data_IF_429297874706
#
_entry.id   IF_429297874706
#
_cell.length_a   1.000
_cell.length_b   1.000
_cell.length_c   1.000
_cell.angle_alpha   90.00
_cell.angle_beta   90.00
_cell.angle_gamma   90.00
#
_symmetry.space_group_name_H-M   'P 1'
#
loop_
_entity.id
_entity.type
_entity.pdbx_description
1 polymer ?
#
# COMPACT_ATOMS: atom_id res chain seq x y z
N UNK A 1 78.87 43.32 23.45
CA UNK A 1 77.65 43.00 23.30
C UNK A 1 77.45 42.19 22.44
N UNK A 2 77.83 41.87 21.18
CA UNK A 2 77.76 40.56 20.55
C UNK A 2 77.51 39.33 20.71
N UNK A 3 78.28 38.90 22.12
CA UNK A 3 77.62 37.78 22.17
C UNK A 3 76.30 37.57 23.15
N UNK A 4 75.99 38.87 23.27
CA UNK A 4 74.23 38.35 24.44
C UNK A 4 73.01 38.55 22.86
N UNK A 5 73.23 39.09 21.71
CA UNK A 5 72.59 39.06 20.58
C UNK A 5 72.19 38.00 20.31
N UNK A 6 73.92 36.84 19.67
CA UNK A 6 73.50 35.77 19.08
C UNK A 6 73.06 34.37 19.67
N UNK A 7 73.16 34.84 21.59
CA UNK A 7 72.20 33.82 22.36
C UNK A 7 70.50 34.02 22.67
N UNK A 8 70.13 35.23 22.18
CA UNK A 8 68.80 35.07 22.11
C UNK A 8 68.27 35.07 20.64
N UNK A 9 68.76 35.77 19.28
CA UNK A 9 68.55 34.67 18.39
C UNK A 9 68.43 33.39 17.96
N UNK A 10 69.50 32.49 18.68
CA UNK A 10 69.27 31.19 18.55
C UNK A 10 68.09 30.80 19.47
N UNK A 11 67.94 30.92 20.53
CA UNK A 11 66.80 30.98 21.28
C UNK A 11 65.65 30.90 20.29
N UNK A 12 65.12 31.99 19.88
CA UNK A 12 63.67 32.61 19.10
C UNK A 12 63.95 31.64 18.01
N UNK A 13 64.94 30.99 17.03
CA UNK A 13 65.18 30.06 16.23
C UNK A 13 64.48 28.50 16.93
N UNK A 14 64.84 28.41 18.04
CA UNK A 14 64.69 26.80 18.62
C UNK A 14 62.76 27.06 18.98
N UNK A 15 62.61 28.30 19.62
CA UNK A 15 61.08 28.62 19.78
C UNK A 15 60.33 28.12 18.70
N UNK A 16 60.59 29.19 17.37
CA UNK A 16 59.71 28.92 16.10
C UNK A 16 60.00 27.37 15.46
N UNK A 17 60.79 26.16 15.96
CA UNK A 17 60.85 25.05 14.76
C UNK A 17 59.70 24.14 15.90
N UNK A 18 59.84 24.76 17.22
CA UNK A 18 58.55 23.45 18.14
C UNK A 18 57.27 24.18 18.04
N UNK A 19 57.16 25.37 17.85
CA UNK A 19 55.77 26.17 17.22
C UNK A 19 55.33 25.38 16.84
N UNK A 20 55.98 25.19 15.47
CA UNK A 20 55.84 24.85 13.64
C UNK A 20 54.80 23.02 13.82
N UNK A 21 56.43 22.21 14.48
CA UNK A 21 55.70 21.01 15.33
C UNK A 21 54.31 20.75 16.06
N UNK A 22 54.00 21.82 16.94
CA UNK A 22 52.45 21.96 17.46
C UNK A 22 51.50 22.30 16.57
N UNK A 23 51.84 23.05 15.68
CA UNK A 23 50.73 23.68 14.71
C UNK A 23 50.62 22.39 13.70
N UNK A 24 51.52 21.50 13.41
CA UNK A 24 51.45 20.58 12.21
C UNK A 24 50.49 19.11 13.39
N UNK A 25 50.51 19.28 14.46
CA UNK A 25 49.75 18.07 15.20
C UNK A 25 48.25 18.42 15.15
N UNK A 26 48.16 20.17 15.64
CA UNK A 26 46.58 20.76 15.51
C UNK A 26 46.16 20.68 14.38
N UNK A 27 46.74 20.70 13.27
CA UNK A 27 45.91 20.44 11.63
C UNK A 27 45.34 18.82 11.67
N UNK A 28 46.36 18.25 12.12
CA UNK A 28 46.52 16.58 11.81
C UNK A 28 44.89 16.33 12.55
N UNK A 29 45.16 16.99 13.83
CA UNK A 29 44.44 16.58 14.65
C UNK A 29 42.56 16.72 14.51
N UNK A 30 42.48 17.91 14.07
CA UNK A 30 41.41 19.08 13.13
C UNK A 30 41.02 18.20 12.24
N UNK A 31 42.25 17.30 11.05
CA UNK A 31 41.52 16.86 9.80
C UNK A 31 40.73 15.24 10.12
N UNK A 32 41.45 14.78 11.31
CA UNK A 32 41.10 13.50 11.62
C UNK A 32 39.45 13.63 12.38
N UNK A 33 39.03 14.74 13.08
CA UNK A 33 38.00 15.08 13.44
C UNK A 33 36.74 15.32 12.13
N UNK A 34 37.64 16.26 11.56
CA UNK A 34 36.58 16.58 10.55
C UNK A 34 36.12 14.94 9.47
N UNK A 35 36.96 14.21 9.04
CA UNK A 35 37.14 12.91 8.33
C UNK A 35 35.95 11.76 9.54
N UNK A 36 36.62 11.83 10.61
CA UNK A 36 35.77 10.76 11.39
C UNK A 36 33.74 11.66 11.52
N UNK A 37 33.74 12.59 11.64
CA UNK A 37 32.39 13.07 11.47
C UNK A 37 31.81 13.13 10.56
N UNK A 38 32.40 13.57 9.05
CA UNK A 38 32.13 12.85 7.92
C UNK A 38 31.27 11.40 7.74
N UNK A 39 32.50 10.37 7.90
CA UNK A 39 32.24 9.23 8.25
C UNK A 39 31.33 8.90 8.98
N UNK A 40 31.11 9.46 10.00
CA UNK A 40 30.28 9.34 11.12
C UNK A 40 28.48 9.42 10.45
N UNK A 41 28.35 10.95 9.77
CA UNK A 41 26.83 11.08 8.81
C UNK A 41 26.57 10.37 7.71
N UNK A 42 27.64 10.24 7.02
CA UNK A 42 27.88 9.06 6.25
C UNK A 42 27.02 8.03 6.47
N UNK A 43 27.67 7.33 7.64
CA UNK A 43 26.65 5.77 8.18
C UNK A 43 25.73 6.11 8.39
N UNK A 44 25.34 7.01 9.38
CA UNK A 44 24.16 7.43 9.31
C UNK A 44 22.78 7.75 8.51
N UNK A 45 23.28 8.47 6.81
CA UNK A 45 22.73 8.32 6.25
C UNK A 45 22.44 7.17 5.36
N UNK A 46 23.42 6.37 5.37
CA UNK A 46 23.15 4.84 4.82
C UNK A 46 22.08 4.10 5.66
N UNK A 47 22.09 4.04 6.98
CA UNK A 47 21.12 3.63 7.72
C UNK A 47 19.90 4.06 7.41
N UNK A 48 19.88 5.08 7.28
CA UNK A 48 18.34 6.10 7.33
C UNK A 48 17.58 5.24 5.72
N UNK A 49 18.75 5.30 4.67
CA UNK A 49 18.47 5.01 3.07
C UNK A 49 17.62 3.47 3.26
N UNK A 50 18.40 2.47 3.64
CA UNK A 50 18.42 1.06 4.24
C UNK A 50 16.83 0.93 5.07
N UNK A 51 16.90 1.92 6.40
CA UNK A 51 15.74 1.35 6.73
C UNK A 51 14.34 2.13 5.83
N UNK A 52 14.35 3.65 5.35
CA UNK A 52 13.36 4.09 3.97
C UNK A 52 13.00 2.78 3.11
N UNK A 53 14.13 1.88 2.65
CA UNK A 53 13.82 0.96 1.86
C UNK A 53 13.15 0.13 2.18
N UNK A 54 13.37 -0.51 3.49
CA UNK A 54 13.12 -1.78 4.02
C UNK A 54 11.72 -1.55 4.68
N UNK A 55 11.23 -0.13 4.59
CA UNK A 55 10.07 -0.06 5.19
C UNK A 55 9.10 0.39 4.01
N UNK A 56 9.38 0.74 3.06
CA UNK A 56 8.90 0.62 1.44
C UNK A 56 8.58 -0.73 0.83
N UNK A 57 9.70 -1.61 1.10
CA UNK A 57 9.64 -2.37 0.50
C UNK A 57 8.39 -3.27 1.14
N UNK A 58 8.39 -3.44 2.95
CA UNK A 58 7.34 -3.94 3.91
C UNK A 58 6.12 -3.41 3.21
N UNK A 59 5.74 -2.24 2.51
CA UNK A 59 4.13 -1.74 2.47
C UNK A 59 3.74 -2.08 1.33
N UNK A 60 4.89 -1.74 -0.17
CA UNK A 60 4.54 -2.34 -1.12
C UNK A 60 4.18 -4.18 -1.38
N UNK A 61 4.88 -5.03 -0.33
CA UNK A 61 4.75 -6.12 -0.22
C UNK A 61 3.10 -6.64 0.54
N UNK A 62 2.81 -5.89 1.49
CA UNK A 62 1.48 -5.84 2.10
C UNK A 62 -0.02 -4.90 0.57
N UNK A 63 0.29 -4.25 0.14
CA UNK A 63 -0.39 -3.83 -1.08
C UNK A 63 -0.82 -4.65 -1.79
N UNK A 64 0.59 -5.51 -2.20
CA UNK A 64 0.42 -6.75 -3.57
C UNK A 64 -0.46 -7.32 -3.48
N UNK A 65 -0.92 -7.76 -1.60
CA UNK A 65 -1.93 -8.51 -1.29
C UNK A 65 -3.06 -8.56 -1.04
N UNK A 66 -3.09 -6.81 -1.48
CA UNK A 66 -4.56 -6.37 -1.37
C UNK A 66 -4.92 -6.16 -2.61
N UNK A 67 -3.72 -6.08 -3.69
CA UNK A 67 -4.01 -6.71 -5.04
C UNK A 67 -4.41 -7.89 -5.61
N UNK A 68 -3.60 -8.46 -4.71
CA UNK A 68 -4.09 -10.03 -5.65
C UNK A 68 -5.41 -10.21 -4.81
N UNK A 69 -5.94 -9.92 -3.84
CA UNK A 69 -7.07 -9.59 -3.09
C UNK A 69 -8.61 -8.97 -4.19
N UNK A 70 -8.21 -7.66 -4.77
CA UNK A 70 -8.84 -7.37 -5.61
C UNK A 70 -9.16 -7.73 -7.00
N UNK A 71 -8.14 -8.94 -7.48
CA UNK A 71 -8.03 -9.26 -8.60
C UNK A 71 -9.04 -10.46 -8.36
N UNK A 72 -9.12 -11.13 -7.37
CA UNK A 72 -10.50 -12.27 -6.90
C UNK A 72 -11.65 -11.63 -6.86
N UNK A 73 -11.77 -10.29 -6.06
CA UNK A 73 -12.76 -9.19 -6.38
C UNK A 73 -13.59 -8.89 -8.00
N UNK A 74 -12.31 -8.87 -8.68
CA UNK A 74 -13.07 -8.08 -9.97
C UNK A 74 -13.66 -9.86 -10.66
N UNK A 75 -13.18 -10.81 -10.19
CA UNK A 75 -13.95 -12.06 -11.04
C UNK A 75 -15.22 -12.16 -10.46
N UNK A 76 -15.15 -12.02 -9.16
CA UNK A 76 -16.82 -12.62 -7.89
C UNK A 76 -17.39 -11.28 -9.01
N UNK A 77 -17.32 -10.09 -9.07
CA UNK A 77 -18.17 -8.76 -9.95
C UNK A 77 -18.32 -9.39 -11.41
N UNK A 78 -17.54 -9.94 -12.22
CA UNK A 78 -17.91 -10.69 -13.78
C UNK A 78 -18.57 -11.30 -13.58
N UNK A 79 -19.00 -12.49 -12.50
CA UNK A 79 -19.69 -13.59 -12.47
C UNK A 79 -20.67 -12.87 -11.61
N UNK A 80 -21.14 -11.71 -11.16
CA UNK A 80 -22.99 -11.71 -10.69
C UNK A 80 -22.96 -10.40 -11.29
N UNK A 81 -22.40 -9.70 -12.75
CA UNK A 81 -22.66 -9.03 -13.55
C UNK A 81 -23.34 -9.90 -14.82
N UNK A 82 -22.98 -11.39 -14.75
CA UNK A 82 -23.50 -11.72 -15.89
C UNK A 82 -24.60 -12.62 -15.47
N UNK A 83 -24.93 -12.95 -14.53
CA UNK A 83 -25.88 -13.55 -13.35
C UNK A 83 -27.11 -12.59 -13.52
N UNK A 84 -26.89 -11.15 -13.23
CA UNK A 84 -27.59 -10.09 -13.06
C UNK A 84 -28.41 -9.75 -14.28
N UNK A 85 -27.28 -9.74 -15.45
CA UNK A 85 -27.33 -9.14 -16.70
C UNK A 85 -29.13 -10.15 -17.46
N UNK A 86 -28.43 -11.72 -17.05
CA UNK A 86 -29.13 -12.51 -17.40
C UNK A 86 -30.58 -12.44 -16.80
N UNK A 87 -30.71 -12.24 -15.70
CA UNK A 87 -31.97 -11.87 -14.88
C UNK A 87 -32.88 -10.85 -15.31
N UNK A 88 -32.17 -9.39 -15.58
CA UNK A 88 -32.95 -8.53 -16.14
C UNK A 88 -32.86 -8.74 -17.33
N UNK A 89 -32.39 -9.09 -18.27
CA UNK A 89 -32.85 -9.40 -19.98
C UNK A 89 -34.12 -10.58 -19.54
N UNK A 90 -34.21 -11.38 -18.60
CA UNK A 90 -35.32 -12.44 -19.01
C UNK A 90 -36.90 -11.71 -18.86
N UNK A 91 -36.54 -10.97 -17.56
CA UNK A 91 -37.36 -9.53 -17.81
C UNK A 91 -37.87 -8.49 -18.13
N UNK A 92 -36.73 -7.98 -19.47
CA UNK A 92 -36.81 -7.01 -20.18
C UNK A 92 -38.03 -6.18 -20.77
N UNK A 93 -38.30 -7.19 -21.32
CA UNK A 93 -39.89 -7.30 -21.86
C UNK A 93 -40.89 -6.34 -21.23
N UNK A 94 -40.60 -6.72 -19.41
CA UNK A 94 -41.77 -6.13 -18.82
C UNK A 94 -41.11 -5.10 -17.95
N UNK A 95 -40.01 -4.84 -17.86
CA UNK A 95 -39.33 -3.42 -17.60
C UNK A 95 -39.68 -2.55 -18.03
N UNK A 96 -40.12 -1.01 -17.16
CA UNK A 96 -39.63 0.03 -17.85
C UNK A 96 -38.42 0.77 -18.23
N UNK A 97 -37.81 1.08 -19.12
CA UNK A 97 -37.14 1.48 -19.41
C UNK A 97 -36.16 2.25 -18.51
N UNK A 98 -36.54 3.11 -17.50
CA UNK A 98 -36.23 3.70 -16.12
C UNK A 98 -36.05 3.06 -15.44
N UNK A 99 -36.44 1.45 -15.08
CA UNK A 99 -36.44 0.90 -13.70
C UNK A 99 -35.57 -0.37 -14.29
N UNK A 100 -35.21 -0.43 -15.53
CA UNK A 100 -33.86 -1.33 -15.76
C UNK A 100 -32.63 -1.26 -15.15
N UNK A 101 -32.17 0.21 -15.24
CA UNK A 101 -31.28 0.33 -14.33
C UNK A 101 -31.08 -0.24 -12.82
N UNK A 102 -32.25 0.12 -12.29
CA UNK A 102 -32.28 0.11 -10.96
C UNK A 102 -32.80 -1.06 -10.46
N UNK A 103 -33.52 -2.04 -11.30
CA UNK A 103 -33.44 -3.55 -11.40
C UNK A 103 -32.12 -4.20 -11.48
N UNK A 104 -31.08 -4.17 -12.47
CA UNK A 104 -29.90 -4.46 -12.68
C UNK A 104 -29.24 -4.22 -11.79
N UNK A 105 -28.59 -2.92 -10.53
CA UNK A 105 -28.02 -2.31 -9.61
C UNK A 105 -28.53 -3.26 -8.67
N UNK A 106 -30.26 -3.48 -8.55
CA UNK A 106 -30.24 -4.62 -7.44
C UNK A 106 -29.80 -5.87 -7.23
N UNK A 107 -30.24 -6.39 -8.62
CA UNK A 107 -29.71 -8.32 -8.59
C UNK A 107 -28.54 -8.13 -8.39
N UNK A 108 -27.92 -7.33 -9.11
CA UNK A 108 -26.05 -7.19 -8.86
C UNK A 108 -25.67 -7.54 -7.76
N UNK A 109 -26.02 -6.31 -7.02
CA UNK A 109 -26.00 -5.99 -5.70
C UNK A 109 -26.25 -7.72 -4.79
N UNK A 110 -27.36 -7.97 -4.94
CA UNK A 110 -28.02 -9.13 -4.26
C UNK A 110 -27.14 -10.25 -4.97
N UNK A 111 -26.87 -11.01 -5.80
CA UNK A 111 -26.28 -11.69 -6.22
C UNK A 111 -24.63 -11.73 -5.59
N UNK A 112 -23.81 -10.39 -5.73
CA UNK A 112 -22.76 -10.53 -5.28
C UNK A 112 -22.66 -10.58 -3.66
N UNK A 113 -24.04 -10.11 -2.52
CA UNK A 113 -23.92 -10.28 -1.61
C UNK A 113 -24.40 -11.90 -0.94
N UNK A 114 -24.92 -12.40 -1.90
CA UNK A 114 -25.57 -13.61 -1.33
C UNK A 114 -24.34 -14.21 -1.68
N UNK A 115 -23.93 -14.49 -2.70
CA UNK A 115 -22.48 -15.48 -2.85
C UNK A 115 -21.52 -15.14 -1.45
N UNK A 116 -21.38 -13.88 -1.30
CA UNK A 116 -20.15 -13.96 0.18
C UNK A 116 -20.90 -14.15 1.25
N UNK A 117 -22.18 -14.29 1.66
CA UNK A 117 -22.96 -14.18 2.56
C UNK A 117 -23.15 -16.10 2.91
N UNK A 118 -22.97 -16.71 1.68
CA UNK A 118 -23.60 -18.46 1.73
C UNK A 118 -22.10 -18.70 2.19
N UNK A 119 -20.93 -18.01 1.79
CA UNK A 119 -19.59 -18.24 1.93
C UNK A 119 -19.40 -18.01 2.81
N UNK A 120 -20.22 -17.14 3.93
CA UNK A 120 -19.66 -16.67 5.58
C UNK A 120 -20.53 -17.46 6.22
N UNK A 121 -21.81 -17.75 6.09
CA UNK A 121 -22.92 -19.03 6.68
C UNK A 121 -21.74 -20.46 6.72
N UNK A 122 -21.37 -20.49 5.45
CA UNK A 122 -20.57 -22.14 5.39
C UNK A 122 -19.07 -22.46 6.14
N UNK A 123 -18.66 -20.92 6.16
CA UNK A 123 -17.45 -21.38 6.98
C UNK A 123 -17.54 -20.94 8.85
N UNK A 124 -18.71 -20.22 9.24
CA UNK A 124 -19.14 -20.29 10.62
C UNK A 124 -19.29 -21.40 10.86
N UNK A 125 -20.62 -22.56 9.92
CA UNK A 125 -20.87 -23.61 10.22
C UNK A 125 -20.00 -24.45 10.58
N UNK A 126 -18.32 -24.40 9.88
CA UNK A 126 -17.32 -25.15 10.05
C UNK A 126 -16.26 -24.41 10.85
N UNK A 127 -16.69 -23.48 11.68
CA UNK A 127 -15.92 -23.20 12.95
C UNK A 127 -14.63 -22.28 12.33
N UNK A 128 -15.32 -21.65 10.85
CA UNK A 128 -13.63 -20.72 10.74
C UNK A 128 -14.64 -19.10 10.47
N UNK A 129 -13.65 -18.56 10.31
CA UNK A 129 -13.93 -16.70 10.02
C UNK A 129 -14.16 -16.58 8.41
N UNK A 130 -14.86 -15.33 8.14
CA UNK A 130 -14.64 -14.44 6.95
C UNK A 130 -13.48 -14.39 6.44
N UNK A 131 -12.68 -14.18 7.30
CA UNK A 131 -11.36 -14.30 7.21
C UNK A 131 -10.22 -15.33 6.28
N UNK A 132 -11.12 -16.74 6.62
CA UNK A 132 -10.66 -17.56 5.97
C UNK A 132 -11.14 -17.80 4.96
N UNK A 133 -12.17 -17.47 4.60
CA UNK A 133 -12.70 -17.61 3.17
C UNK A 133 -12.23 -16.69 2.26
N UNK A 134 -12.08 -15.34 2.99
CA UNK A 134 -11.23 -14.42 1.72
C UNK A 134 -9.67 -14.91 1.37
N UNK A 135 -9.18 -15.42 2.82
CA UNK A 135 -7.68 -15.81 2.65
C UNK A 135 -7.82 -17.68 1.54
N UNK A 136 -8.84 -18.20 1.39
CA UNK A 136 -8.62 -19.44 1.08
C UNK A 136 -8.61 -18.93 -0.52
N UNK A 137 -9.57 -17.78 -0.64
CA UNK A 137 -9.39 -17.77 -2.24
C UNK A 137 -8.19 -16.97 -2.90
N UNK A 138 -7.71 -15.82 -2.06
CA UNK A 138 -6.11 -15.69 -2.36
C UNK A 138 -4.73 -16.48 -2.64
N UNK A 139 -4.37 -16.08 -3.59
CA UNK A 139 -3.05 -16.96 -3.99
C UNK A 139 -2.04 -17.49 -2.53
N UNK A 140 -1.57 -18.40 -2.50
CA UNK A 140 -1.50 -18.57 -0.96
C UNK A 140 0.56 -18.08 -0.76
N UNK A 141 0.56 -17.63 -1.89
CA UNK A 141 2.16 -16.55 -1.44
C UNK A 141 1.76 -15.49 -0.48
N UNK A 142 0.21 -14.60 -0.71
CA UNK A 142 -0.02 -13.75 -0.30
C UNK A 142 -1.30 -13.90 1.45
N UNK A 143 -1.80 -15.19 1.17
CA UNK A 143 -2.47 -15.49 1.82
C UNK A 143 -2.26 -15.58 3.45
N UNK A 144 -1.36 -15.22 3.43
CA UNK A 144 0.26 -15.78 4.73
C UNK A 144 -0.34 -13.94 5.70
N UNK A 145 -0.02 -12.85 5.01
CA UNK A 145 -0.42 -11.73 5.17
C UNK A 145 -2.09 -11.08 6.12
N UNK A 146 -2.86 -11.54 5.61
CA UNK A 146 -4.06 -11.60 6.39
C UNK A 146 -4.37 -11.78 7.69
N UNK A 147 -4.36 -10.92 8.90
CA UNK A 147 -4.33 -11.43 9.74
C UNK A 147 -5.92 -11.00 10.19
N UNK A 148 -6.10 -11.63 11.29
CA UNK A 148 -7.00 -11.56 12.01
C UNK A 148 -7.14 -9.77 13.53
N UNK A 149 -8.64 -9.99 13.27
CA UNK A 149 -9.19 -8.35 14.27
C UNK A 149 -8.44 -8.69 15.67
N UNK A 150 -7.81 -7.86 16.13
CA UNK A 150 -7.11 -7.75 17.54
C UNK A 150 -8.25 -7.59 18.62
N UNK A 151 -8.42 -8.16 19.71
CA UNK A 151 -9.62 -8.30 20.70
C UNK A 151 -9.76 -6.58 20.79
N UNK A 152 -10.85 -6.52 20.95
CA UNK A 152 -11.53 -4.97 20.74
C UNK A 152 -11.29 -3.89 19.59
N UNK A 153 -11.00 -4.65 18.40
CA UNK A 153 -11.37 -4.07 17.41
C UNK A 153 -12.00 -4.55 16.26
N UNK A 154 -13.01 -4.58 15.53
CA UNK A 154 -14.19 -4.05 14.43
C UNK A 154 -13.13 -5.73 13.33
N UNK A 155 -13.88 -6.53 13.76
CA UNK A 155 -13.80 -7.69 12.46
C UNK A 155 -13.92 -7.62 11.30
N UNK A 156 -13.71 -8.38 10.41
CA UNK A 156 -13.66 -8.45 8.90
C UNK A 156 -15.86 -8.59 8.75
N UNK A 157 -16.18 -8.13 8.12
CA UNK A 157 -17.74 -7.87 7.76
C UNK A 157 -17.92 -7.43 6.33
N UNK A 158 -18.73 -8.00 5.75
CA UNK A 158 -19.62 -7.51 4.44
C UNK A 158 -20.91 -6.52 4.70
N UNK A 159 -20.94 -5.72 4.15
CA UNK A 159 -22.04 -4.78 4.13
C UNK A 159 -22.37 -4.28 2.13
N UNK A 160 -24.36 -4.29 2.52
CA UNK A 160 -24.71 -3.40 1.22
C UNK A 160 -24.70 -2.20 1.29
N UNK A 161 -24.31 -0.97 0.35
CA UNK A 161 -25.04 0.26 0.51
C UNK A 161 -25.75 0.54 -0.41
N UNK A 162 -27.21 0.36 -0.85
CA UNK A 162 -27.97 0.41 -1.96
C UNK A 162 -28.29 1.72 -2.48
N UNK A 163 -28.28 2.71 -1.63
CA UNK A 163 -28.72 3.96 -1.69
C UNK A 163 -27.51 4.15 -2.37
N UNK A 164 -26.10 4.04 -2.39
CA UNK A 164 -25.13 4.38 -3.26
C UNK A 164 -24.41 3.33 -4.41
N UNK A 165 -25.12 2.24 -4.19
CA UNK A 165 -25.11 1.28 -5.17
C UNK A 165 -23.61 0.18 -5.13
N UNK A 166 -23.11 0.06 -3.91
CA UNK A 166 -22.13 -0.48 -3.05
C UNK A 166 -21.87 -1.50 -2.75
N UNK A 167 -21.30 -2.66 -2.78
CA UNK A 167 -21.11 -3.29 -1.92
C UNK A 167 -19.64 -3.50 -1.08
N UNK A 168 -19.58 -3.52 0.31
CA UNK A 168 -18.37 -3.05 0.58
C UNK A 168 -17.86 -4.19 1.63
N UNK A 169 -17.03 -4.67 1.57
CA UNK A 169 -15.97 -4.95 2.66
C UNK A 169 -15.44 -3.89 3.88
N UNK A 170 -15.08 -4.92 4.47
CA UNK A 170 -14.61 -3.78 5.95
C UNK A 170 -13.88 -4.32 6.38
N UNK A 171 -12.98 -3.59 7.05
CA UNK A 171 -12.05 -3.86 7.96
C UNK A 171 -10.63 -4.88 7.64
N UNK A 172 -10.81 -4.80 6.60
CA UNK A 172 -9.74 -5.75 5.84
C UNK A 172 -8.04 -5.76 6.06
N UNK A 173 -6.98 -6.66 6.73
CA UNK A 173 -6.03 -6.42 7.56
C UNK A 173 -4.96 -7.12 6.91
N UNK A 174 -4.01 -6.20 6.61
CA UNK A 174 -2.49 -7.21 5.93
C UNK A 174 -1.58 -6.53 6.66
N UNK A 175 -0.50 -8.00 6.94
CA UNK A 175 0.58 -7.05 7.79
C UNK A 175 1.93 -8.04 6.79
N UNK A 176 2.50 -7.50 6.65
CA UNK A 176 4.06 -7.92 6.45
C UNK A 176 5.10 -7.48 7.05
N UNK A 177 5.70 -8.76 7.42
CA UNK A 177 6.68 -8.46 8.05
C UNK A 177 8.14 -9.23 7.71
N UNK A 178 9.07 -8.27 7.73
CA UNK A 178 10.43 -9.05 6.87
C UNK A 178 11.57 -7.92 8.52
N UNK A 179 12.92 -8.98 8.25
CA UNK A 179 13.91 -8.33 9.24
C UNK A 179 13.78 -7.28 10.23
N UNK A 180 12.95 -7.60 10.74
CA UNK A 180 12.32 -6.39 12.34
C UNK A 180 11.19 -4.90 11.48
N UNK A 181 11.55 -5.41 10.55
CA UNK A 181 10.39 -4.15 9.83
C UNK A 181 9.16 -4.70 9.29
N UNK A 182 7.60 -3.96 9.26
CA UNK A 182 6.88 -4.06 9.60
C UNK A 182 5.75 -3.17 8.74
N UNK A 183 4.56 -3.37 8.08
CA UNK A 183 4.01 -2.61 7.38
C UNK A 183 2.40 -3.10 7.75
N UNK A 184 1.58 -2.66 7.81
CA UNK A 184 0.18 -2.91 8.89
C UNK A 184 -0.94 -1.77 7.99
N UNK A 185 -1.52 -2.41 7.19
CA UNK A 185 -2.82 -1.96 5.97
C UNK A 185 -4.32 -2.68 6.94
N UNK A 186 -5.03 -1.42 7.38
CA UNK A 186 -6.18 -1.97 7.24
C UNK A 186 -7.20 -0.58 6.57
N UNK A 187 -7.85 -1.50 5.63
CA UNK A 187 -8.76 -0.79 4.60
C UNK A 187 -10.24 -1.67 4.40
N UNK A 188 -10.98 -0.57 4.27
CA UNK A 188 -12.60 -1.29 3.78
C UNK A 188 -12.02 -1.51 1.66
N UNK A 189 -12.58 -2.27 1.11
CA UNK A 189 -12.97 -2.09 -0.26
C UNK A 189 -14.49 -2.08 -0.61
N UNK A 190 -14.86 -1.02 -1.17
CA UNK A 190 -15.81 -0.90 -1.84
C UNK A 190 -16.43 -0.96 -3.29
N UNK A 191 -17.03 -2.36 -3.75
CA UNK A 191 -17.27 -2.56 -5.01
C UNK A 191 -18.28 -1.99 -5.61
N UNK A 192 -18.33 -1.32 -6.59
CA UNK A 192 -19.19 -0.15 -7.12
C UNK A 192 -20.15 -1.00 -8.34
N UNK A 193 -21.52 -0.63 -8.36
CA UNK A 193 -22.00 -1.44 -9.38
C UNK A 193 -21.38 -0.82 -10.99
N UNK A 194 -21.19 -1.50 -12.18
CA UNK A 194 -20.77 -0.79 -13.21
C UNK A 194 -21.98 0.07 -13.89
N UNK A 195 -21.68 1.11 -14.32
CA UNK A 195 -22.58 1.87 -14.87
C UNK A 195 -22.71 0.59 -16.32
N UNK A 196 -24.37 0.52 -16.32
CA UNK A 196 -24.34 -0.08 -18.03
C UNK A 196 -25.79 0.60 -18.36
N UNK A 197 -25.16 1.10 -19.86
CA UNK A 197 -26.13 1.32 -20.79
C UNK A 197 -26.89 0.48 -21.31
N UNK A 198 -28.22 -0.12 -20.82
CA UNK A 198 -29.68 -0.43 -21.12
C UNK A 198 -30.48 -0.10 -22.30
N UNK A 199 -29.65 1.31 -22.43
CA UNK A 199 -30.42 2.11 -23.96
C UNK A 199 -30.09 1.78 -25.11
N UNK A 200 -28.55 1.11 -25.05
CA UNK A 200 -27.98 1.55 -26.40
C UNK A 200 -27.31 -0.08 -26.75
N UNK A 201 -28.46 -1.03 -27.14
CA UNK A 201 -28.12 -2.15 -27.34
C UNK A 201 -27.39 -2.31 -28.60
N UNK A 202 -27.16 -1.44 -29.65
CA UNK A 202 -26.26 -1.27 -30.63
C UNK A 202 -24.85 -0.96 -30.90
N UNK A 203 -24.33 -0.63 -30.43
CA UNK A 203 -22.89 -0.19 -30.11
C UNK A 203 -21.98 -0.42 -28.76
N UNK A 204 -21.77 -1.77 -29.21
CA UNK A 204 -20.80 -2.63 -27.80
C UNK A 204 -19.36 -2.30 -28.12
N UNK A 205 -18.62 -0.95 -29.52
CA UNK A 205 -17.58 -0.30 -29.82
C UNK A 205 -16.97 0.59 -28.94
N UNK A 206 -17.92 1.34 -28.23
CA UNK A 206 -17.23 2.82 -27.56
C UNK A 206 -17.38 2.65 -25.89
N UNK A 207 -17.74 1.36 -25.41
CA UNK A 207 -17.54 1.33 -23.62
C UNK A 207 -16.34 1.22 -23.08
N UNK A 208 -14.93 0.63 -24.32
CA UNK A 208 -13.65 0.09 -23.34
C UNK A 208 -12.69 1.73 -24.39
N UNK A 209 -13.05 2.73 -23.77
CA UNK A 209 -12.07 3.51 -24.28
C UNK A 209 -10.71 3.54 -23.05
N UNK A 210 -9.92 3.01 -23.34
CA UNK A 210 -8.60 2.86 -22.31
C UNK A 210 -8.58 3.88 -21.97
N UNK A 211 -8.54 4.18 -20.49
CA UNK A 211 -8.10 5.32 -19.93
C UNK A 211 -6.48 6.22 -20.67
N UNK A 212 -6.90 7.13 -21.36
CA UNK A 212 -5.76 7.73 -21.45
C UNK A 212 -4.04 8.14 -20.57
N UNK A 213 -3.03 7.36 -21.33
CA UNK A 213 -1.83 7.39 -20.23
C UNK A 213 -1.49 8.55 -20.22
N UNK A 214 -1.85 9.53 -20.82
CA UNK A 214 -1.52 10.79 -20.92
C UNK A 214 -2.20 11.60 -19.37
N UNK A 215 -3.18 11.48 -18.83
CA UNK A 215 -4.07 12.40 -18.21
C UNK A 215 -2.37 12.47 -16.48
N UNK A 216 -1.61 12.92 -16.72
CA UNK A 216 -0.95 13.21 -15.74
C UNK A 216 -1.60 13.67 -14.05
N UNK A 217 -1.54 12.71 -13.36
CA UNK A 217 -2.42 13.49 -11.59
C UNK A 217 -1.60 14.65 -11.54
N UNK A 218 -2.45 15.83 -11.59
CA UNK A 218 -1.73 17.65 -11.04
C UNK A 218 -1.21 17.34 -10.04
N UNK A 219 -0.07 17.36 -9.50
CA UNK A 219 0.49 17.65 -7.67
C UNK A 219 0.25 18.88 -7.76
N UNK A 220 -0.86 19.02 -6.70
CA UNK A 220 -0.73 20.09 -5.31
C UNK A 220 -0.04 19.48 -3.81
#
# INVERSE_FOLDING_TARGET
MRKSVNKMTKRMKLNNAGSALVSVIVVIALLTMIATTMLYITGMNYQMKQTDYLNKKSFYKAEEALDALNAVLVEDMSEAFEEAYTEVMVQYASLEDDTRQAAFNGAFLDRLYEKWRADKEAAEAAGNTLKDVLVARVPAEYAKYFIDAQPGEEVLDIAIDRDNGRFIIRNIRVRYAENGYSSYICTDIALCVPEFDLTNSGSTNDAWEKPDPAAEPERK
#
